data_IF_683063153783
#
_entry.id   IF_683063153783
#
_cell.length_a   1.000
_cell.length_b   1.000
_cell.length_c   1.000
_cell.angle_alpha   90.00
_cell.angle_beta   90.00
_cell.angle_gamma   90.00
#
_symmetry.space_group_name_H-M   'P 1'
#
loop_
_entity.id
_entity.type
_entity.pdbx_description
1 polymer ?
#
# COMPACT_ATOMS: atom_id res chain seq x y z
N UNK A 1 2.31 7.49 13.06
CA UNK A 1 3.58 7.80 13.21
C UNK A 1 3.68 7.83 11.70
N UNK A 2 4.03 9.37 11.28
CA UNK A 2 4.54 9.91 9.96
C UNK A 2 6.07 9.99 9.85
N UNK A 3 6.69 8.60 9.49
CA UNK A 3 8.39 9.59 8.96
C UNK A 3 8.31 10.65 7.75
N UNK A 4 8.45 11.81 8.15
CA UNK A 4 8.55 12.28 7.62
C UNK A 4 10.27 12.00 6.76
N UNK A 5 10.67 12.47 5.85
CA UNK A 5 12.06 12.26 5.06
C UNK A 5 12.35 11.29 4.22
N UNK A 6 11.50 10.26 3.59
CA UNK A 6 11.74 9.06 3.00
C UNK A 6 11.08 9.54 1.80
N UNK A 7 11.83 10.17 0.61
CA UNK A 7 10.82 10.05 -0.58
C UNK A 7 9.95 8.47 -0.73
N UNK A 8 8.84 8.71 -0.77
CA UNK A 8 7.84 8.14 -0.51
C UNK A 8 8.08 7.06 -2.07
N UNK A 9 8.73 6.01 -2.21
CA UNK A 9 8.62 5.46 -3.52
C UNK A 9 7.94 4.45 -3.52
N UNK A 10 6.81 4.85 -4.31
CA UNK A 10 5.65 3.93 -4.45
C UNK A 10 5.76 2.40 -4.51
N UNK A 11 6.54 2.07 -4.90
CA UNK A 11 7.22 0.58 -5.64
C UNK A 11 8.62 0.51 -4.77
N UNK A 12 8.82 -0.75 -4.84
CA UNK A 12 10.46 -1.41 -3.98
C UNK A 12 10.70 -1.07 -5.02
N UNK A 13 12.44 -0.32 -4.75
CA UNK A 13 13.44 -0.41 -5.99
C UNK A 13 14.00 -1.60 -6.37
N UNK A 14 13.74 -3.04 -5.93
CA UNK A 14 14.44 -4.04 -6.54
C UNK A 14 13.33 -4.24 -8.04
N UNK A 15 12.24 -4.01 -7.11
CA UNK A 15 11.23 -4.33 -8.65
C UNK A 15 11.79 -3.62 -9.89
N UNK A 16 11.54 -2.20 -9.58
CA UNK A 16 11.75 -1.06 -10.61
C UNK A 16 13.06 -1.68 -11.74
N UNK A 17 14.09 -2.00 -10.76
CA UNK A 17 15.57 -2.60 -11.13
C UNK A 17 15.43 -3.76 -12.20
N UNK A 18 15.09 -4.94 -11.25
CA UNK A 18 14.70 -6.22 -12.31
C UNK A 18 13.75 -6.49 -12.94
N UNK A 19 12.84 -4.94 -13.28
CA UNK A 19 11.98 -5.18 -14.18
C UNK A 19 12.13 -4.00 -15.64
N UNK A 20 13.14 -3.48 -15.46
CA UNK A 20 13.54 -2.05 -16.01
C UNK A 20 12.28 -1.32 -16.18
N UNK A 21 11.83 -1.33 -14.99
CA UNK A 21 10.64 0.18 -15.45
C UNK A 21 11.24 1.44 -15.17
N UNK A 22 10.35 2.47 -15.47
CA UNK A 22 10.27 3.75 -14.79
C UNK A 22 9.21 4.27 -14.36
N UNK A 23 9.82 5.54 -13.43
CA UNK A 23 8.59 6.39 -12.37
C UNK A 23 7.26 6.73 -13.60
N UNK A 24 7.81 7.12 -14.62
CA UNK A 24 7.07 7.92 -15.39
C UNK A 24 6.10 6.90 -16.28
N UNK A 25 6.22 5.18 -15.76
CA UNK A 25 5.29 4.32 -16.68
C UNK A 25 3.98 4.32 -15.28
N UNK A 26 4.21 4.35 -14.30
CA UNK A 26 3.46 4.39 -13.20
C UNK A 26 2.21 4.86 -13.92
N UNK A 27 1.09 3.98 -13.40
CA UNK A 27 -0.23 4.32 -13.57
C UNK A 27 -1.52 4.11 -12.19
N UNK A 28 -2.04 5.03 -11.94
CA UNK A 28 -3.14 5.05 -10.81
C UNK A 28 -3.98 4.49 -11.14
N UNK A 29 -5.37 3.61 -10.39
CA UNK A 29 -6.06 2.86 -10.23
C UNK A 29 -6.86 2.88 -9.52
N UNK A 30 -7.54 3.12 -9.02
CA UNK A 30 -8.81 3.22 -8.03
C UNK A 30 -8.97 1.48 -7.55
N UNK A 31 -8.87 1.04 -6.71
CA UNK A 31 -8.96 -0.10 -6.02
C UNK A 31 -10.42 -0.20 -5.58
N UNK A 32 -10.39 0.75 -4.54
CA UNK A 32 -11.71 0.53 -3.64
C UNK A 32 -12.30 1.98 -3.24
N UNK A 33 -13.48 2.20 -3.78
CA UNK A 33 -13.79 3.40 -2.94
C UNK A 33 -14.83 2.94 -1.00
N UNK A 34 -14.42 3.77 -0.31
CA UNK A 34 -14.68 2.63 0.53
C UNK A 34 -15.28 4.25 1.11
N UNK A 35 -16.60 3.81 1.91
CA UNK A 35 -17.70 5.23 2.44
C UNK A 35 -16.93 5.45 3.79
N UNK A 36 -17.41 6.25 4.20
CA UNK A 36 -16.93 6.40 5.73
C UNK A 36 -18.21 6.08 6.64
N UNK A 37 -17.86 5.29 7.72
CA UNK A 37 -18.97 4.42 8.76
C UNK A 37 -19.72 5.74 9.23
N UNK A 38 -20.87 5.66 9.35
CA UNK A 38 -21.91 7.03 9.95
C UNK A 38 -21.98 6.68 11.68
N UNK A 39 -21.28 5.46 12.13
CA UNK A 39 -20.97 5.37 13.40
C UNK A 39 -19.92 5.46 14.58
N UNK A 40 -19.18 6.43 13.71
CA UNK A 40 -17.84 6.69 13.97
C UNK A 40 -17.08 5.62 14.24
N UNK A 41 -15.87 5.91 14.28
CA UNK A 41 -14.37 4.83 13.99
C UNK A 41 -13.33 5.53 13.41
N UNK A 42 -12.17 4.79 14.17
CA UNK A 42 -10.62 5.53 13.57
C UNK A 42 -10.91 5.57 12.29
N UNK A 43 -10.78 6.04 11.48
CA UNK A 43 -10.78 6.24 9.95
C UNK A 43 -9.49 5.71 9.45
N UNK A 44 -8.37 5.90 10.40
CA UNK A 44 -6.90 5.37 9.73
C UNK A 44 -6.68 3.90 9.93
N UNK A 45 -7.54 3.44 11.06
CA UNK A 45 -7.34 2.08 11.24
C UNK A 45 -8.03 1.39 10.33
N UNK A 46 -9.42 1.79 9.80
CA UNK A 46 -10.31 1.29 8.66
C UNK A 46 -9.82 1.25 7.47
N UNK A 47 -8.94 2.50 6.94
CA UNK A 47 -8.01 2.54 5.87
C UNK A 47 -6.80 1.41 5.57
N UNK A 48 -6.43 1.09 7.04
CA UNK A 48 -5.37 0.56 6.75
C UNK A 48 -5.41 -1.20 7.19
N UNK A 49 -7.01 -1.17 7.47
CA UNK A 49 -7.24 -2.87 7.28
C UNK A 49 -7.33 -2.83 5.43
N UNK A 50 -7.93 -1.94 5.11
CA UNK A 50 -8.42 -2.13 3.30
C UNK A 50 -6.71 -2.12 2.68
N UNK A 51 -5.92 -1.36 3.03
CA UNK A 51 -5.31 -1.22 2.33
C UNK A 51 -4.57 -2.79 2.84
N UNK A 52 -4.42 -3.15 3.67
CA UNK A 52 -3.63 -4.48 4.24
C UNK A 52 -4.55 -5.87 3.39
N UNK A 53 -5.72 -5.61 3.42
CA UNK A 53 -6.35 -7.01 2.33
C UNK A 53 -6.50 -6.96 0.87
N UNK A 54 -6.03 -5.50 0.29
CA UNK A 54 -5.42 -5.14 -1.14
C UNK A 54 -4.19 -6.19 -1.42
N UNK A 55 -3.20 -5.19 -0.53
CA UNK A 55 -1.88 -5.93 -0.42
C UNK A 55 -1.79 -7.51 -0.58
N UNK A 56 -2.74 -8.13 0.31
CA UNK A 56 -2.92 -9.50 0.23
C UNK A 56 -3.63 -9.91 -0.72
N UNK A 57 -4.77 -9.53 -1.23
CA UNK A 57 -5.48 -10.14 -2.59
C UNK A 57 -4.10 -9.83 -3.60
N UNK A 58 -3.44 -8.87 -3.89
CA UNK A 58 -2.63 -8.44 -5.08
C UNK A 58 -1.68 -9.35 -5.41
N UNK A 59 -1.65 -10.16 -3.93
CA UNK A 59 -0.20 -10.84 -3.91
C UNK A 59 0.97 -10.02 -3.83
N UNK A 60 1.35 -9.00 -2.99
CA UNK A 60 2.04 -7.40 -3.84
C UNK A 60 3.50 -7.62 -2.94
N UNK A 61 3.60 -8.45 -2.32
CA UNK A 61 4.86 -8.59 -1.42
C UNK A 61 5.82 -9.68 -1.59
N UNK A 62 5.58 -10.81 -1.46
CA UNK A 62 6.32 -11.86 -2.39
C UNK A 62 5.63 -12.87 -3.31
N UNK A 63 6.38 -13.17 -4.32
CA UNK A 63 7.52 -12.47 -4.85
C UNK A 63 7.91 -11.56 -5.53
N UNK A 64 6.34 -10.25 -5.87
CA UNK A 64 6.37 -9.87 -6.50
C UNK A 64 7.42 -8.30 -5.73
N UNK A 65 7.49 -7.78 -4.71
CA UNK A 65 8.24 -7.12 -3.85
C UNK A 65 7.73 -5.70 -4.45
N UNK A 66 6.19 -5.40 -4.51
CA UNK A 66 5.66 -4.07 -5.54
C UNK A 66 5.71 -3.36 -3.87
N UNK A 67 5.30 -3.94 -2.40
CA UNK A 67 5.13 -3.21 -1.29
C UNK A 67 6.20 -3.95 -0.87
N UNK A 68 7.05 -3.06 0.18
CA UNK A 68 7.90 -3.30 0.85
C UNK A 68 7.63 -4.59 2.17
N UNK A 69 6.84 -4.20 2.95
CA UNK A 69 6.39 -4.83 3.98
C UNK A 69 4.75 -5.18 3.69
N UNK A 70 3.78 -6.11 4.09
CA UNK A 70 2.94 -6.28 4.97
C UNK A 70 3.11 -6.70 6.51
N UNK A 71 1.96 -5.93 7.32
CA UNK A 71 1.87 -6.07 8.91
C UNK A 71 0.40 -5.48 8.85
N UNK A 72 -0.33 -6.41 9.73
CA UNK A 72 -1.18 -6.50 10.48
C UNK A 72 -1.36 -5.38 11.67
N UNK A 73 -0.48 -5.69 12.61
CA UNK A 73 -0.22 -5.06 13.83
C UNK A 73 -0.41 -4.04 14.10
N UNK A 74 -0.44 -3.03 12.79
CA UNK A 74 -0.78 -1.75 12.95
C UNK A 74 -2.05 -1.13 13.24
N UNK A 75 -3.28 -2.00 13.11
CA UNK A 75 -4.44 -1.99 13.73
C UNK A 75 -5.26 -3.54 14.22
N UNK A 76 -4.31 -3.99 14.84
CA UNK A 76 -5.22 -5.09 16.03
C UNK A 76 -4.75 -4.36 17.37
#
# INVERSE_FOLDING_TARGET
>A
MLCVGKTIRPVNILHFFSNKHSACQLKWKVLEVFQKPINGGDWNNLLLKREAKWIRRLDSVLPKVINEQFSVCCFL
#
